data_IF_372968402169
#
_entry.id   IF_372968402169
#
_cell.length_a   1.000
_cell.length_b   1.000
_cell.length_c   1.000
_cell.angle_alpha   90.00
_cell.angle_beta   90.00
_cell.angle_gamma   90.00
#
_symmetry.space_group_name_H-M   'P 1'
#
loop_
_entity.id
_entity.type
_entity.pdbx_description
1 polymer ?
#
# COMPACT_ATOMS: atom_id res chain seq x y z
N UNK A 1 -8.05 -22.51 21.86
CA UNK A 1 -6.65 -21.78 21.51
C UNK A 1 -7.05 -21.33 20.02
N UNK A 2 -7.32 -20.31 19.93
CA UNK A 2 -7.17 -19.40 18.83
C UNK A 2 -7.14 -17.62 19.10
N UNK A 3 -6.24 -17.35 19.80
CA UNK A 3 -6.22 -15.76 19.73
C UNK A 3 -4.85 -15.81 18.31
N UNK A 4 -5.42 -15.92 16.66
CA UNK A 4 -4.62 -15.58 16.04
C UNK A 4 -4.75 -14.13 15.94
N UNK A 5 -3.67 -13.34 16.46
CA UNK A 5 -3.22 -11.90 16.64
C UNK A 5 -3.74 -11.20 16.02
N UNK A 6 -4.47 -10.23 15.80
CA UNK A 6 -5.46 -9.13 14.85
C UNK A 6 -4.59 -8.98 13.65
N UNK A 7 -2.98 -8.89 14.18
CA UNK A 7 -1.89 -8.73 13.01
C UNK A 7 -1.95 -9.49 11.89
N UNK A 8 -2.36 -10.69 12.34
CA UNK A 8 -2.51 -12.20 11.18
C UNK A 8 -3.68 -11.93 10.47
N UNK A 9 -4.64 -11.38 10.83
CA UNK A 9 -6.11 -11.08 10.64
C UNK A 9 -6.00 -10.27 9.20
N UNK A 10 -5.14 -9.17 9.33
CA UNK A 10 -4.47 -7.73 8.76
C UNK A 10 -3.96 -7.91 7.81
N UNK A 11 -2.60 -8.86 7.80
CA UNK A 11 -1.40 -9.39 7.13
C UNK A 11 -1.89 -9.64 5.60
N UNK A 12 -3.00 -10.21 5.20
CA UNK A 12 -3.42 -10.20 4.18
C UNK A 12 -3.87 -8.72 3.42
N UNK A 13 -4.29 -8.07 4.04
CA UNK A 13 -4.41 -6.29 3.35
C UNK A 13 -3.34 -5.52 3.17
N UNK A 14 -1.90 -6.08 4.12
CA UNK A 14 -0.69 -5.85 3.58
C UNK A 14 -0.28 -6.43 2.32
N UNK A 15 -0.61 -7.47 2.11
CA UNK A 15 -0.30 -8.25 0.88
C UNK A 15 -0.56 -8.03 -0.20
N UNK A 16 -2.23 -8.03 -0.16
CA UNK A 16 -2.78 -7.13 -1.33
C UNK A 16 -2.05 -5.55 -1.72
N UNK A 17 -2.10 -5.11 -1.00
CA UNK A 17 -0.92 -3.47 -1.20
C UNK A 17 0.32 -4.02 -1.91
N UNK A 18 1.10 -4.99 -1.39
CA UNK A 18 2.10 -5.47 -1.76
C UNK A 18 2.52 -5.75 -3.15
N UNK A 19 1.19 -6.73 -3.54
CA UNK A 19 0.93 -7.32 -4.72
C UNK A 19 0.74 -6.09 -5.65
N UNK A 20 -0.29 -5.34 -5.71
CA UNK A 20 -0.48 -4.46 -6.50
C UNK A 20 0.74 -3.61 -6.67
N UNK A 21 1.34 -2.90 -5.77
CA UNK A 21 2.49 -2.46 -5.87
C UNK A 21 3.25 -3.15 -7.16
N UNK A 22 3.93 -4.70 -6.66
CA UNK A 22 4.36 -5.08 -7.23
C UNK A 22 4.19 -5.76 -8.95
N UNK A 23 2.92 -5.74 -9.14
CA UNK A 23 2.24 -5.67 -10.37
C UNK A 23 2.75 -4.60 -11.03
N UNK A 24 2.49 -3.56 -10.60
CA UNK A 24 2.46 -2.00 -11.09
C UNK A 24 4.33 -1.42 -11.31
N UNK A 25 4.75 -2.14 -10.47
CA UNK A 25 6.35 -1.65 -10.80
C UNK A 25 6.70 -2.48 -11.59
N UNK A 26 6.52 -3.30 -12.43
CA UNK A 26 7.05 -3.63 -13.43
C UNK A 26 6.52 -3.21 -15.00
N UNK A 27 5.78 -2.05 -14.78
CA UNK A 27 5.16 -0.65 -15.73
C UNK A 27 6.03 0.23 -15.90
N UNK A 28 6.75 0.53 -16.83
CA UNK A 28 7.29 2.14 -16.81
C UNK A 28 5.81 2.90 -16.53
N UNK A 29 5.95 3.37 -15.25
CA UNK A 29 5.01 4.63 -14.80
C UNK A 29 5.33 5.92 -15.27
N UNK A 30 4.41 6.67 -15.62
CA UNK A 30 5.10 8.20 -15.87
C UNK A 30 4.35 8.66 -14.44
N UNK A 31 5.62 9.40 -14.13
CA UNK A 31 5.55 10.55 -12.81
C UNK A 31 3.81 10.47 -12.17
N UNK A 32 3.21 11.40 -13.41
CA UNK A 32 1.92 11.10 -12.97
C UNK A 32 0.71 10.53 -13.00
N UNK A 33 1.32 8.94 -14.05
CA UNK A 33 0.51 7.87 -14.04
C UNK A 33 0.67 6.91 -11.99
N UNK A 34 2.25 7.55 -11.49
CA UNK A 34 2.43 6.98 -10.24
C UNK A 34 1.23 7.55 -8.99
N UNK A 35 1.37 8.95 -9.35
CA UNK A 35 0.81 9.91 -8.19
C UNK A 35 -0.71 9.55 -8.51
N UNK A 36 -1.50 9.15 -9.27
CA UNK A 36 -3.15 8.70 -9.60
C UNK A 36 -3.18 7.23 -8.88
N UNK A 37 -2.06 6.75 -9.53
CA UNK A 37 -2.18 4.91 -8.70
C UNK A 37 -2.18 4.78 -7.62
N UNK A 38 -1.31 5.72 -6.53
CA UNK A 38 -1.12 5.73 -5.35
C UNK A 38 -2.63 6.45 -4.61
N UNK A 39 -2.77 7.78 -5.30
CA UNK A 39 -4.18 8.30 -4.86
C UNK A 39 -5.54 7.23 -5.07
N UNK A 40 -5.41 6.37 -6.17
CA UNK A 40 -6.74 6.15 -6.30
C UNK A 40 -7.28 4.48 -6.12
N UNK A 41 -5.80 4.05 -6.75
CA UNK A 41 -5.72 2.19 -6.24
C UNK A 41 -5.36 1.87 -4.93
N UNK A 42 -4.12 2.68 -4.66
CA UNK A 42 -3.24 1.85 -3.15
C UNK A 42 -4.39 2.39 -2.20
N UNK A 43 -4.92 4.00 -2.23
CA UNK A 43 -5.93 4.08 -1.20
C UNK A 43 -7.29 3.92 -1.06
N UNK A 44 -7.56 3.24 -2.08
CA UNK A 44 -9.10 2.27 -2.14
C UNK A 44 -9.10 1.22 -1.58
N UNK A 45 -7.85 0.53 -1.10
CA UNK A 45 -7.65 -0.67 -0.52
C UNK A 45 -8.06 -0.53 1.34
N UNK A 46 -7.08 0.61 1.78
CA UNK A 46 -7.70 0.76 3.47
C UNK A 46 -8.55 1.82 3.77
N UNK A 47 -9.19 2.26 2.78
CA UNK A 47 -10.40 2.74 2.45
C UNK A 47 -11.86 2.25 2.68
N UNK A 48 -11.72 1.33 1.79
CA UNK A 48 -12.72 0.39 2.10
C UNK A 48 -12.66 -0.44 3.18
N UNK A 49 -11.59 -0.93 3.82
CA UNK A 49 -11.01 -1.68 5.03
C UNK A 49 -11.82 -0.90 5.65
N UNK A 50 -11.36 0.38 5.90
CA UNK A 50 -11.65 1.30 6.80
C UNK A 50 -13.46 1.90 7.05
N UNK A 51 -13.97 1.26 6.05
CA UNK A 51 -15.44 1.63 6.12
C UNK A 51 -16.36 0.57 6.43
N UNK A 52 -16.04 -1.01 6.71
CA UNK A 52 -16.33 -2.05 7.13
C UNK A 52 -15.57 -2.78 8.36
N UNK A 53 -15.29 -2.19 8.52
CA UNK A 53 -13.79 -2.35 10.38
C UNK A 53 -13.19 -1.45 10.90
N UNK A 54 -13.34 -1.78 11.94
CA UNK A 54 -12.39 -0.86 13.03
C UNK A 54 -11.05 -1.20 13.05
N UNK A 55 -10.25 -0.76 12.25
CA UNK A 55 -8.29 -0.98 12.24
C UNK A 55 -8.07 -0.07 13.16
N UNK A 56 -7.01 -0.96 13.81
CA UNK A 56 -6.15 -0.98 14.71
C UNK A 56 -5.03 0.48 13.70
N UNK A 57 -4.62 1.53 14.58
CA UNK A 57 -4.46 2.79 14.02
C UNK A 57 -2.70 2.46 13.49
N UNK A 58 -2.31 1.53 14.45
CA UNK A 58 -0.76 0.75 13.69
C UNK A 58 -0.88 0.10 12.45
N UNK A 59 -1.67 -0.48 12.10
CA UNK A 59 -1.97 -1.04 10.86
C UNK A 59 -1.90 0.12 9.76
N UNK A 60 -2.76 1.25 10.11
CA UNK A 60 -2.74 2.08 8.72
C UNK A 60 -0.97 2.74 8.53
N UNK A 61 -1.00 2.98 10.13
CA UNK A 61 1.00 3.84 9.66
C UNK A 61 1.56 2.67 8.89
N UNK A 62 1.49 1.57 9.03
CA UNK A 62 2.58 0.35 8.58
C UNK A 62 1.99 0.21 7.05
N UNK A 63 0.70 0.69 6.88
CA UNK A 63 0.17 1.25 5.13
C UNK A 63 0.38 1.58 4.52
N UNK A 64 0.34 3.13 5.01
CA UNK A 64 0.88 4.48 4.76
C UNK A 64 2.11 4.31 4.61
N UNK A 65 3.08 3.56 5.41
CA UNK A 65 4.75 3.90 5.56
C UNK A 65 5.38 2.88 4.06
N UNK A 66 4.60 1.96 3.49
CA UNK A 66 4.34 1.18 2.29
C UNK A 66 3.85 2.00 0.97
N UNK A 67 2.91 2.59 1.06
CA UNK A 67 2.76 3.28 -0.01
C UNK A 67 3.41 4.71 -0.17
N UNK A 68 3.95 5.47 1.23
CA UNK A 68 5.29 6.15 1.04
C UNK A 68 6.31 5.68 0.38
N UNK A 69 7.21 4.92 1.25
CA UNK A 69 8.19 4.21 0.40
C UNK A 69 8.08 3.57 -0.90
N UNK A 70 6.95 3.45 -1.50
CA UNK A 70 6.72 2.78 -2.85
C UNK A 70 6.75 4.67 -3.65
N UNK A 71 6.59 5.46 -3.31
CA UNK A 71 6.75 6.69 -3.76
C UNK A 71 8.05 7.14 -3.61
N UNK A 72 8.86 7.38 -2.77
CA UNK A 72 9.92 8.01 -2.41
C UNK A 72 11.37 6.85 -3.72
N UNK A 73 11.14 4.97 -3.34
CA UNK A 73 12.22 4.04 -3.92
C UNK A 73 12.17 4.81 -5.28
N UNK A 74 10.74 4.61 -6.02
CA UNK A 74 10.50 5.30 -7.58
C UNK A 74 10.77 6.45 -8.12
N UNK A 75 11.24 7.42 -6.67
CA UNK A 75 11.53 9.19 -7.38
C UNK A 75 12.41 9.04 -7.30
N UNK A 76 13.58 8.16 -6.23
CA UNK A 76 15.17 8.44 -6.26
C UNK A 76 15.65 7.20 -7.96
N UNK A 77 14.77 6.61 -8.42
CA UNK A 77 15.13 5.77 -9.51
C UNK A 77 15.06 7.04 -10.66
N UNK A 78 14.11 7.86 -10.77
CA UNK A 78 13.93 9.11 -11.89
C UNK A 78 14.86 10.26 -11.04
N UNK A 79 15.90 10.31 -10.68
CA UNK A 79 16.73 11.62 -10.41
C UNK A 79 18.00 10.46 -10.81
N UNK A 80 18.42 9.65 -11.05
CA UNK A 80 19.21 8.80 -11.44
C UNK A 80 19.50 8.98 -13.58
N UNK A 81 18.64 9.56 -14.10
CA UNK A 81 19.03 10.17 -15.44
C UNK A 81 19.58 11.24 -15.79
#
# INVERSE_FOLDING_TARGET
MVARSKKATFSFIKDRVWQKISSWSSKCLSKAGREVMIKYVLQAIPSYVMSIFRLPNTLLDEIEKIMSAFWWVMVVQAMEV
#
